data_IF_599688548536
#
_entry.id   IF_599688548536
#
_cell.length_a   1.000
_cell.length_b   1.000
_cell.length_c   1.000
_cell.angle_alpha   90.00
_cell.angle_beta   90.00
_cell.angle_gamma   90.00
#
_symmetry.space_group_name_H-M   'P 1'
#
loop_
_entity.id
_entity.type
_entity.pdbx_description
1 polymer ?
#
# COMPACT_ATOMS: atom_id res chain seq x y z
N UNK A 1 6.33 -16.52 -5.20
CA UNK A 1 7.35 -15.13 -5.61
C UNK A 1 8.34 -14.45 -4.80
N UNK A 2 9.05 -14.71 -5.42
CA UNK A 2 10.80 -14.62 -5.14
C UNK A 2 10.68 -13.33 -4.00
N UNK A 3 10.29 -12.26 -3.82
CA UNK A 3 10.31 -11.36 -2.67
C UNK A 3 9.87 -11.70 -1.26
N UNK A 4 8.72 -12.14 -1.81
CA UNK A 4 7.78 -12.97 -1.12
C UNK A 4 7.97 -13.72 -0.09
N UNK A 5 8.44 -14.58 -0.97
CA UNK A 5 8.93 -15.83 -0.42
C UNK A 5 10.60 -15.80 0.55
N UNK A 6 11.57 -14.36 0.35
CA UNK A 6 12.53 -13.87 0.83
C UNK A 6 12.26 -13.23 1.95
N UNK A 7 11.26 -12.51 1.85
CA UNK A 7 10.62 -11.13 3.37
C UNK A 7 11.67 -9.95 2.96
N UNK A 8 11.87 -9.54 1.25
CA UNK A 8 13.11 -8.61 1.48
C UNK A 8 12.09 -7.80 0.48
N UNK A 9 11.69 -6.19 0.39
CA UNK A 9 11.14 -5.62 -0.23
C UNK A 9 11.55 -4.26 -0.94
N UNK A 10 12.73 -4.49 -1.79
CA UNK A 10 13.65 -3.17 -1.77
C UNK A 10 12.65 -1.99 -2.95
N UNK A 11 12.60 -1.25 -1.82
CA UNK A 11 11.76 0.54 -2.81
C UNK A 11 12.55 0.91 -3.63
N UNK A 12 13.44 0.27 -4.31
CA UNK A 12 14.05 1.18 -5.24
C UNK A 12 13.10 2.11 -6.74
N UNK A 13 12.13 1.29 -6.86
CA UNK A 13 11.01 2.09 -7.58
C UNK A 13 9.99 3.12 -7.26
N UNK A 14 9.60 2.72 -6.04
CA UNK A 14 8.62 3.56 -5.30
C UNK A 14 8.30 2.48 -4.06
N UNK A 15 8.25 3.65 -3.03
CA UNK A 15 8.04 3.13 -1.52
C UNK A 15 6.09 2.60 -1.29
N UNK A 16 6.39 2.00 -0.06
CA UNK A 16 4.67 2.26 0.47
C UNK A 16 4.22 3.66 0.63
N UNK A 17 4.97 4.23 1.37
CA UNK A 17 4.54 5.82 1.51
C UNK A 17 4.54 6.71 0.42
N UNK A 18 5.05 6.67 -1.07
CA UNK A 18 4.91 6.78 -2.32
C UNK A 18 3.37 6.67 -2.63
N UNK A 19 3.23 5.25 -2.63
CA UNK A 19 2.12 4.41 -2.98
C UNK A 19 0.47 5.43 -2.29
N UNK A 20 0.85 5.57 -0.82
CA UNK A 20 -0.09 5.88 0.17
C UNK A 20 -0.44 7.68 -0.29
N UNK A 21 0.51 8.10 -0.80
CA UNK A 21 -0.01 9.78 -1.42
C UNK A 21 -0.39 9.53 -2.56
N UNK A 22 -0.25 8.97 -3.41
CA UNK A 22 -0.42 8.70 -5.11
C UNK A 22 -2.21 8.00 -4.99
N UNK A 23 -2.42 6.82 -4.03
CA UNK A 23 -3.69 6.89 -3.95
C UNK A 23 -4.80 8.28 -3.10
N UNK A 24 -4.25 8.79 -2.19
CA UNK A 24 -4.52 9.58 -1.85
C UNK A 24 -5.05 11.12 -2.71
N UNK A 25 -4.12 11.01 -4.09
CA UNK A 25 -4.39 11.58 -5.32
C UNK A 25 -5.72 11.10 -5.95
N UNK A 26 -5.59 9.78 -6.24
CA UNK A 26 -6.71 8.92 -6.93
C UNK A 26 -7.79 9.31 -6.37
N UNK A 27 -8.35 9.12 -4.93
CA UNK A 27 -9.09 8.93 -4.37
C UNK A 27 -10.19 10.62 -4.26
N UNK A 28 -9.30 11.72 -3.82
CA UNK A 28 -9.45 12.72 -4.54
C UNK A 28 -10.25 12.92 -6.02
N UNK A 29 -9.57 12.60 -6.78
CA UNK A 29 -9.85 12.84 -8.03
C UNK A 29 -10.66 12.26 -8.15
N UNK A 30 -11.37 11.12 -7.88
CA UNK A 30 -12.57 10.14 -7.86
C UNK A 30 -13.90 10.58 -7.62
N UNK A 31 -13.95 10.86 -6.02
CA UNK A 31 -14.84 12.59 -5.33
C UNK A 31 -15.29 13.40 -6.21
N UNK A 32 -14.39 14.27 -6.50
CA UNK A 32 -14.85 15.09 -7.55
C UNK A 32 -15.83 14.60 -9.03
N UNK A 33 -15.78 13.52 -9.41
CA UNK A 33 -15.88 12.87 -10.31
C UNK A 33 -17.27 12.03 -9.95
N UNK A 34 -17.71 11.82 -8.84
CA UNK A 34 -18.81 11.02 -7.97
C UNK A 34 -18.37 9.39 -8.54
N UNK A 35 -17.15 8.89 -8.65
CA UNK A 35 -17.09 7.53 -8.62
C UNK A 35 -16.75 6.75 -7.40
N UNK A 36 -17.18 5.84 -7.27
CA UNK A 36 -17.03 4.83 -6.13
C UNK A 36 -15.36 4.87 -5.32
N UNK A 37 -15.26 4.93 -4.39
CA UNK A 37 -13.77 5.27 -3.74
C UNK A 37 -13.82 3.84 -2.53
N UNK A 38 -15.01 2.90 -2.46
CA UNK A 38 -15.13 1.77 -1.58
C UNK A 38 -13.20 1.03 -2.32
N UNK A 39 -13.14 0.46 -3.42
CA UNK A 39 -11.76 -0.34 -2.76
C UNK A 39 -10.64 0.39 -2.89
N UNK A 40 -10.40 1.95 -3.36
CA UNK A 40 -9.09 2.59 -3.36
C UNK A 40 -9.00 3.22 -1.87
N UNK A 41 -9.76 3.31 -1.46
CA UNK A 41 -10.26 3.76 0.04
C UNK A 41 -9.41 2.26 1.00
N UNK A 42 -9.88 1.06 1.09
CA UNK A 42 -9.64 -0.05 1.56
C UNK A 42 -8.24 -0.52 0.94
N UNK A 43 -7.82 -0.18 -0.11
CA UNK A 43 -6.02 -0.29 -0.71
C UNK A 43 -5.44 0.63 0.26
N UNK A 44 -5.87 2.20 0.12
CA UNK A 44 -4.78 2.92 1.29
C UNK A 44 -4.90 2.31 3.00
N UNK A 45 -6.23 1.79 3.23
CA UNK A 45 -5.78 1.34 4.92
C UNK A 45 -5.08 0.25 4.79
N UNK A 46 -4.66 -0.51 4.05
CA UNK A 46 -3.86 -1.99 4.24
C UNK A 46 -2.75 -1.07 3.95
N UNK A 47 -2.24 -0.28 2.91
CA UNK A 47 -1.00 -0.08 2.50
C UNK A 47 -0.35 0.80 4.09
N UNK A 48 -1.76 1.87 4.81
CA UNK A 48 -1.34 2.26 6.03
C UNK A 48 -0.74 1.75 7.00
N UNK A 49 -1.58 0.44 7.03
CA UNK A 49 -1.15 -0.57 7.57
C UNK A 49 0.22 -1.03 7.93
N UNK A 50 0.83 -1.36 6.78
CA UNK A 50 2.01 -1.42 6.44
C UNK A 50 3.08 -0.40 7.09
N UNK A 51 2.63 0.52 6.54
CA UNK A 51 3.59 1.78 6.95
C UNK A 51 3.49 1.24 8.30
N UNK A 52 2.57 1.44 8.99
CA UNK A 52 2.73 1.53 10.50
C UNK A 52 3.30 0.27 11.33
N UNK A 53 3.13 -0.91 10.52
CA UNK A 53 3.94 -2.30 10.80
C UNK A 53 5.87 -1.75 10.42
N UNK A 54 6.14 -1.14 9.99
CA UNK A 54 8.00 -0.33 9.89
C UNK A 54 7.97 -0.85 8.08
N UNK A 55 7.03 -0.97 7.57
CA UNK A 55 7.21 -1.54 5.63
C UNK A 55 6.86 -0.02 4.66
N UNK A 56 7.24 1.58 5.73
CA UNK A 56 6.57 2.33 4.74
C UNK A 56 7.83 2.76 3.77
N UNK A 57 9.25 2.31 4.36
CA UNK A 57 10.16 2.92 2.89
C UNK A 57 10.21 1.43 2.02
N UNK A 58 9.72 0.33 2.02
CA UNK A 58 10.08 -1.20 1.08
C UNK A 58 9.24 -0.83 0.16
N UNK A 59 9.22 -1.60 -0.74
CA UNK A 59 8.31 -2.11 -1.97
C UNK A 59 6.46 -2.07 -1.90
N UNK A 60 5.86 -1.79 -2.58
CA UNK A 60 4.07 -2.19 -2.72
C UNK A 60 4.43 -4.14 -2.12
N UNK A 61 5.03 -4.43 -2.69
CA UNK A 61 4.91 -6.22 -2.20
C UNK A 61 5.17 -6.24 -0.56
N UNK A 62 5.40 -5.29 0.33
CA UNK A 62 5.33 -5.72 1.93
C UNK A 62 4.23 -5.32 2.37
N UNK A 63 2.94 -4.70 1.40
CA UNK A 63 1.98 -4.96 2.05
C UNK A 63 1.41 -6.54 2.20
N UNK A 64 1.95 -7.77 1.69
CA UNK A 64 2.08 -8.81 2.10
C UNK A 64 1.95 -9.28 3.77
N UNK A 65 2.73 -8.39 4.05
CA UNK A 65 3.32 -9.14 5.45
C UNK A 65 2.13 -8.52 6.39
N UNK A 66 0.64 -7.31 5.80
CA UNK A 66 0.00 -7.14 6.73
C UNK A 66 -1.15 -8.35 6.27
N UNK A 67 -1.16 -8.91 5.36
CA UNK A 67 -2.03 -9.63 4.56
C UNK A 67 -2.11 -11.15 5.16
N UNK A 68 -0.89 -11.99 5.40
CA UNK A 68 -0.82 -12.68 5.95
C UNK A 68 -1.46 -13.40 7.29
N UNK A 69 -1.31 -12.15 8.43
CA UNK A 69 -1.85 -11.78 9.19
C UNK A 69 -0.96 -12.01 9.91
N UNK A 70 -0.90 -11.31 11.44
CA UNK A 70 -0.34 -11.16 12.60
C UNK A 70 -0.40 -12.71 13.45
N UNK A 71 0.49 -13.35 13.51
CA UNK A 71 1.25 -15.04 13.85
C UNK A 71 0.36 -15.17 15.53
#
# INVERSE_FOLDING_TARGET
>A
APQVDAGRYPGDDATVDVQIAAIGHLIHAAEARGVDNALPELLKATMERAAAAGHGGDSYASVIEVLRGDR
#
